data_IF_245005041919
#
_entry.id   IF_245005041919
#
_cell.length_a   1.000
_cell.length_b   1.000
_cell.length_c   1.000
_cell.angle_alpha   90.00
_cell.angle_beta   90.00
_cell.angle_gamma   90.00
#
_symmetry.space_group_name_H-M   'P 1'
#
loop_
_entity.id
_entity.type
_entity.pdbx_description
1 polymer ?
#
# COMPACT_ATOMS: atom_id res chain seq x y z
N UNK A 1 -15.51 -1.99 4.47
CA UNK A 1 -14.90 -0.87 5.69
C UNK A 1 -15.71 -0.68 7.21
N UNK A 2 -16.52 -1.04 7.52
CA UNK A 2 -17.35 -0.71 8.50
C UNK A 2 -16.62 -1.45 9.91
N UNK A 3 -15.96 -2.44 9.76
CA UNK A 3 -15.58 -3.16 10.61
C UNK A 3 -13.79 -2.90 11.22
N UNK A 4 -13.21 -1.92 10.55
CA UNK A 4 -11.99 -1.36 10.91
C UNK A 4 -12.36 -0.59 12.29
N UNK A 5 -13.25 0.36 12.46
CA UNK A 5 -13.34 1.20 13.32
C UNK A 5 -13.70 0.89 14.85
N UNK A 6 -14.49 -0.27 14.46
CA UNK A 6 -15.29 -0.96 15.89
C UNK A 6 -14.00 -2.21 16.44
N UNK A 7 -13.04 -2.34 15.91
CA UNK A 7 -11.99 -3.23 16.71
C UNK A 7 -11.03 -2.05 17.68
N UNK A 8 -11.20 -1.34 17.71
CA UNK A 8 -10.00 -0.01 18.03
C UNK A 8 -10.42 0.17 19.81
N UNK A 9 -11.54 -1.10 20.55
CA UNK A 9 -11.84 -0.29 21.70
C UNK A 9 -11.46 -1.66 23.10
N UNK A 10 -11.54 -2.71 22.91
CA UNK A 10 -11.97 -3.67 23.58
C UNK A 10 -10.68 -4.89 23.99
N UNK A 11 -9.02 -3.89 24.19
CA UNK A 11 -8.49 -5.18 24.56
C UNK A 11 -7.17 -4.00 25.36
N UNK A 12 -7.49 -4.30 26.79
CA UNK A 12 -6.38 -3.28 27.28
C UNK A 12 -4.86 -3.31 26.71
N UNK A 13 -4.35 -3.82 25.60
CA UNK A 13 -3.46 -3.54 25.32
C UNK A 13 -3.04 -1.84 24.56
N UNK A 14 -1.54 -1.98 24.17
CA UNK A 14 -1.01 -0.60 23.03
C UNK A 14 -1.24 -1.01 21.84
N UNK A 15 -2.78 -0.62 20.89
CA UNK A 15 -2.06 -0.77 19.67
C UNK A 15 -0.86 0.04 18.73
N UNK A 16 -0.05 -0.90 17.90
CA UNK A 16 0.98 0.10 17.56
C UNK A 16 1.08 -0.62 15.91
N UNK A 17 1.69 0.90 15.13
CA UNK A 17 1.70 0.26 13.92
C UNK A 17 2.89 0.21 13.80
N UNK A 18 3.42 -0.68 12.47
CA UNK A 18 4.90 -1.01 12.16
C UNK A 18 4.46 -0.76 10.54
N UNK A 19 5.17 -0.05 9.96
CA UNK A 19 5.20 0.17 8.56
C UNK A 19 7.04 -0.08 8.09
N UNK A 20 6.67 -1.43 6.84
CA UNK A 20 8.09 -1.59 6.20
C UNK A 20 8.08 -0.52 5.10
N UNK A 21 9.03 0.09 5.49
CA UNK A 21 9.43 1.18 4.08
C UNK A 21 10.53 1.12 3.41
N UNK A 22 10.86 1.16 1.95
CA UNK A 22 12.25 0.60 1.38
C UNK A 22 12.47 2.01 0.94
N UNK A 23 12.28 3.23 1.69
CA UNK A 23 12.91 4.43 1.75
C UNK A 23 13.31 4.76 3.23
N UNK A 24 12.37 4.47 4.02
CA UNK A 24 12.71 4.55 5.70
C UNK A 24 13.02 3.47 6.57
N UNK A 25 12.96 2.21 5.74
CA UNK A 25 13.25 0.90 6.29
C UNK A 25 12.47 0.75 7.41
N UNK A 26 12.27 0.55 8.95
CA UNK A 26 11.31 -0.25 9.80
C UNK A 26 10.47 1.19 10.48
N UNK A 27 10.04 1.74 10.55
CA UNK A 27 8.65 2.38 11.37
C UNK A 27 8.03 2.06 12.25
N UNK A 28 7.55 2.55 13.55
CA UNK A 28 6.96 2.71 14.92
C UNK A 28 5.74 3.85 14.74
N UNK A 29 4.89 3.50 14.93
CA UNK A 29 4.01 4.87 15.29
C UNK A 29 2.81 4.23 16.33
N UNK A 30 2.68 4.78 17.23
CA UNK A 30 1.49 4.90 18.54
C UNK A 30 0.84 5.52 18.55
N UNK A 31 -0.50 5.48 18.37
CA UNK A 31 -1.91 6.09 18.98
C UNK A 31 -2.10 6.77 19.91
N UNK A 32 -2.56 7.41 20.50
CA UNK A 32 -3.53 7.59 21.71
C UNK A 32 -5.22 7.45 21.43
N UNK A 33 -6.00 7.91 22.35
CA UNK A 33 -7.35 7.46 21.92
C UNK A 33 -8.20 8.48 21.22
N UNK A 34 -7.21 9.31 20.72
CA UNK A 34 -7.92 10.61 20.11
C UNK A 34 -7.19 10.32 18.66
N UNK A 35 -6.65 9.39 18.40
CA UNK A 35 -6.06 9.07 17.02
C UNK A 35 -4.44 9.69 16.74
N UNK A 36 -4.24 10.80 18.18
CA UNK A 36 -2.86 11.93 17.59
C UNK A 36 -1.26 10.31 18.13
N UNK A 37 -0.19 10.26 17.00
CA UNK A 37 0.66 10.33 17.71
C UNK A 37 1.25 10.25 18.45
N UNK A 38 1.23 9.20 19.31
CA UNK A 38 1.74 9.20 20.76
C UNK A 38 3.58 8.76 21.07
N UNK A 39 3.28 8.07 20.10
CA UNK A 39 5.00 7.54 19.82
C UNK A 39 5.58 7.43 18.42
N UNK A 40 6.76 7.90 17.67
CA UNK A 40 7.36 7.64 16.49
C UNK A 40 8.92 7.05 16.47
N UNK A 41 8.98 5.86 16.09
CA UNK A 41 10.77 5.55 15.96
C UNK A 41 10.57 4.80 14.95
N UNK A 42 11.52 4.84 14.40
CA UNK A 42 12.82 4.27 13.21
C UNK A 42 14.04 3.87 13.50
N UNK A 43 13.81 2.67 12.49
CA UNK A 43 15.19 2.03 12.33
C UNK A 43 15.81 1.58 10.83
N UNK A 44 17.19 1.54 10.67
CA UNK A 44 16.85 1.41 9.17
C UNK A 44 16.65 -0.84 8.96
N UNK A 45 15.99 -0.69 7.69
CA UNK A 45 16.18 -2.43 7.20
C UNK A 45 15.92 -2.25 6.04
N UNK A 46 16.74 -3.05 5.36
CA UNK A 46 17.07 -3.60 4.01
C UNK A 46 15.95 -4.17 3.41
N UNK A 47 14.95 -3.74 2.51
CA UNK A 47 14.08 -4.46 1.92
C UNK A 47 14.70 -4.83 0.38
N UNK A 48 14.24 -6.10 0.12
CA UNK A 48 14.42 -6.48 -1.40
C UNK A 48 13.00 -6.45 -2.05
N UNK A 49 13.33 -5.15 -3.25
CA UNK A 49 11.54 -4.76 -3.28
C UNK A 49 11.24 -5.46 -4.52
N UNK A 50 12.55 -5.99 -5.37
CA UNK A 50 12.77 -6.94 -6.53
C UNK A 50 11.63 -8.63 -6.27
N UNK A 51 12.08 -8.77 -4.91
CA UNK A 51 11.19 -10.06 -4.59
C UNK A 51 10.28 -9.59 -3.91
N UNK A 52 9.98 -8.73 -3.48
CA UNK A 52 8.97 -8.13 -2.49
C UNK A 52 8.60 -8.77 -1.09
N UNK A 53 10.39 -8.78 -0.31
CA UNK A 53 10.17 -9.53 1.06
C UNK A 53 11.47 -8.64 1.74
N UNK A 54 11.29 -8.81 3.07
CA UNK A 54 12.69 -8.31 3.84
C UNK A 54 13.92 -9.15 3.47
N UNK A 55 15.01 -8.46 3.07
CA UNK A 55 16.17 -9.08 2.96
C UNK A 55 16.89 -9.86 3.94
N UNK A 56 16.74 -9.49 5.27
CA UNK A 56 17.43 -10.21 6.29
C UNK A 56 16.07 -10.54 7.46
N UNK A 57 15.62 -11.15 7.92
CA UNK A 57 14.65 -11.40 8.84
C UNK A 57 15.13 -11.41 10.10
N UNK A 58 16.24 -11.58 10.37
CA UNK A 58 17.31 -11.21 11.64
C UNK A 58 17.10 -9.58 12.30
N UNK A 59 17.49 -9.21 11.29
CA UNK A 59 17.25 -7.71 11.11
C UNK A 59 16.55 -6.80 11.67
N UNK A 60 14.74 -7.95 10.69
CA UNK A 60 13.82 -7.37 11.47
C UNK A 60 13.11 -7.12 12.74
N UNK A 61 13.90 -8.57 13.13
CA UNK A 61 13.33 -9.02 14.89
C UNK A 61 14.32 -8.11 15.29
N UNK A 62 15.46 -7.66 15.41
CA UNK A 62 16.26 -6.87 15.71
C UNK A 62 15.79 -5.57 15.78
N UNK A 63 15.11 -4.92 14.58
CA UNK A 63 14.72 -3.71 14.63
C UNK A 63 13.43 -3.72 15.03
N UNK A 64 12.68 -4.24 15.37
CA UNK A 64 11.39 -4.22 15.97
C UNK A 64 11.73 -3.76 17.65
N UNK A 65 12.57 -5.09 18.07
CA UNK A 65 13.09 -4.84 19.08
C UNK A 65 13.47 -3.63 19.60
N UNK A 66 14.44 -3.08 18.75
CA UNK A 66 14.94 -1.48 18.67
C UNK A 66 14.10 -0.51 19.13
N UNK A 67 12.83 -1.02 18.30
CA UNK A 67 11.34 0.12 17.78
C UNK A 67 10.97 0.28 19.65
N UNK A 68 10.47 -0.85 20.18
CA UNK A 68 10.28 -1.31 20.93
C UNK A 68 10.93 -0.25 22.28
N UNK A 69 12.10 -0.96 22.50
CA UNK A 69 13.06 -0.46 23.53
C UNK A 69 13.39 1.22 23.63
N UNK A 70 13.32 1.93 22.16
CA UNK A 70 13.60 2.98 21.85
C UNK A 70 12.49 3.82 22.85
N UNK A 71 11.16 3.19 22.73
CA UNK A 71 9.87 3.96 23.19
C UNK A 71 9.40 3.36 24.53
N UNK A 72 9.60 2.67 24.81
CA UNK A 72 9.80 2.06 26.34
C UNK A 72 8.19 1.18 26.59
N UNK A 73 7.94 0.69 25.38
CA UNK A 73 6.94 -0.19 25.22
C UNK A 73 7.00 -1.23 25.53
N UNK A 74 5.97 -1.91 26.38
CA UNK A 74 6.24 -3.33 26.43
C UNK A 74 5.51 -4.60 25.55
N UNK A 75 6.10 -5.12 24.46
CA UNK A 75 5.80 -6.25 23.59
C UNK A 75 5.06 -6.96 23.72
N UNK A 76 4.80 -7.42 25.08
CA UNK A 76 3.96 -8.41 25.82
C UNK A 76 2.37 -7.85 25.82
N UNK A 77 2.37 -6.24 25.38
CA UNK A 77 0.97 -5.50 25.98
C UNK A 77 0.81 -4.83 24.57
N UNK A 78 1.29 -5.44 23.11
CA UNK A 78 1.39 -4.84 21.93
C UNK A 78 0.67 -5.83 21.22
N UNK A 79 -0.56 -4.59 20.61
CA UNK A 79 -1.38 -4.94 19.21
C UNK A 79 -0.82 -4.82 18.12
N UNK A 80 -0.43 -5.73 17.43
CA UNK A 80 0.32 -5.05 15.81
C UNK A 80 -0.51 -5.23 14.79
N UNK A 81 -0.88 -3.87 14.35
CA UNK A 81 -0.56 -3.31 12.56
C UNK A 81 0.60 -3.36 11.79
N UNK A 82 0.50 -4.47 10.71
CA UNK A 82 2.11 -4.27 10.14
C UNK A 82 1.30 -3.48 8.87
N UNK A 83 2.11 -2.76 8.25
CA UNK A 83 1.66 -2.25 6.32
C UNK A 83 2.66 -2.74 6.01
N UNK A 84 2.94 -3.90 4.52
CA UNK A 84 4.05 -4.15 3.82
C UNK A 84 3.90 -3.08 2.75
N UNK A 85 5.26 -2.83 2.42
CA UNK A 85 4.82 -1.45 1.29
C UNK A 85 5.09 -2.49 -0.15
N UNK A 86 5.25 -3.66 -0.48
CA UNK A 86 5.41 -3.96 -1.90
C UNK A 86 4.32 -5.58 -1.81
N UNK A 87 3.23 -5.74 -1.69
CA UNK A 87 2.24 -6.48 -2.32
C UNK A 87 2.07 -6.80 -3.68
N UNK A 88 1.40 -7.62 -4.28
CA UNK A 88 1.31 -7.96 -6.06
C UNK A 88 -0.30 -7.68 -5.81
N UNK A 89 -0.61 -6.84 -6.44
CA UNK A 89 -2.03 -6.19 -6.63
C UNK A 89 -2.50 -6.03 -8.54
N UNK A 90 -3.24 -6.47 -8.35
CA UNK A 90 -4.53 -6.56 -9.83
C UNK A 90 -5.91 -6.45 -9.80
N UNK A 91 -6.27 -6.31 -10.86
CA UNK A 91 -7.62 -5.80 -11.50
C UNK A 91 -8.08 -6.90 -12.36
N UNK A 92 -9.15 -8.00 -11.90
CA UNK A 92 -9.83 -8.92 -12.35
C UNK A 92 -11.15 -8.12 -12.99
N UNK A 93 -11.26 -8.12 -14.50
CA UNK A 93 -12.52 -7.50 -15.08
C UNK A 93 -13.30 -9.10 -15.74
N UNK A 94 -14.81 -8.63 -15.82
CA UNK A 94 -15.75 -9.61 -16.50
C UNK A 94 -15.71 -10.82 -15.91
N UNK A 95 -15.85 -10.79 -14.57
CA UNK A 95 -16.42 -11.52 -13.83
C UNK A 95 -17.75 -12.23 -13.94
N UNK A 96 -18.30 -13.15 -13.83
CA UNK A 96 -19.81 -13.85 -13.76
C UNK A 96 -20.31 -13.44 -12.71
N UNK A 97 -21.72 -12.32 -12.23
CA UNK A 97 -22.08 -11.36 -10.96
C UNK A 97 -22.65 -12.79 -10.23
N UNK A 98 -22.40 -13.92 -10.51
CA UNK A 98 -22.42 -15.13 -9.75
C UNK A 98 -21.72 -16.02 -8.90
N UNK A 99 -20.45 -15.85 -9.52
CA UNK A 99 -19.62 -16.65 -8.81
C UNK A 99 -19.33 -16.33 -7.31
N UNK A 100 -19.43 -17.26 -6.95
CA UNK A 100 -18.95 -17.27 -5.14
C UNK A 100 -17.54 -16.79 -4.83
N UNK A 101 -17.49 -16.60 -3.46
CA UNK A 101 -15.87 -16.13 -2.90
C UNK A 101 -14.53 -16.83 -3.31
N UNK A 102 -14.77 -18.32 -2.72
CA UNK A 102 -14.37 -19.48 -3.11
C UNK A 102 -13.96 -19.63 -4.60
N UNK A 103 -14.69 -19.13 -5.48
CA UNK A 103 -14.20 -19.84 -7.03
C UNK A 103 -13.82 -18.14 -7.66
N UNK A 104 -14.24 -17.04 -6.77
CA UNK A 104 -13.59 -15.58 -6.83
C UNK A 104 -11.78 -15.91 -6.78
N UNK A 105 -11.64 -16.35 -4.97
CA UNK A 105 -9.88 -16.69 -4.45
C UNK A 105 -9.50 -17.29 -5.48
N UNK A 106 -10.40 -18.46 -6.09
CA UNK A 106 -9.15 -19.69 -6.98
C UNK A 106 -8.34 -19.03 -8.19
N UNK A 107 -9.60 -18.02 -8.78
CA UNK A 107 -9.61 -17.20 -10.05
C UNK A 107 -8.09 -16.00 -9.69
N UNK A 108 -7.87 -15.46 -8.45
CA UNK A 108 -7.05 -14.47 -7.96
C UNK A 108 -5.90 -15.25 -7.99
N UNK A 109 -5.48 -16.31 -7.67
CA UNK A 109 -4.71 -17.52 -7.13
C UNK A 109 -3.97 -17.57 -8.41
N UNK A 110 -4.91 -18.17 -9.15
CA UNK A 110 -4.73 -19.22 -10.80
C UNK A 110 -3.94 -17.38 -11.41
N UNK A 111 -4.44 -16.47 -11.74
CA UNK A 111 -3.88 -15.30 -11.73
C UNK A 111 -2.29 -14.57 -11.55
N UNK A 112 -2.63 -15.08 -10.25
CA UNK A 112 -0.81 -14.60 -9.55
C UNK A 112 0.02 -15.63 -9.63
N UNK A 113 -0.62 -16.80 -10.20
CA UNK A 113 0.39 -17.48 -10.03
C UNK A 113 1.12 -18.07 -11.75
N UNK A 114 0.39 -17.20 -12.69
CA UNK A 114 0.83 -17.24 -13.63
C UNK A 114 1.46 -15.85 -14.02
N UNK A 115 1.42 -15.30 -13.14
CA UNK A 115 2.45 -13.64 -13.73
C UNK A 115 3.55 -13.94 -12.68
N UNK A 116 3.26 -14.17 -11.56
CA UNK A 116 4.32 -14.08 -10.42
C UNK A 116 4.81 -16.00 -10.25
N UNK A 117 6.07 -15.69 -9.97
CA UNK A 117 6.78 -16.66 -8.86
C UNK A 117 6.46 -17.08 -7.33
N UNK A 118 6.11 -17.64 -6.69
CA UNK A 118 5.95 -18.25 -4.88
C UNK A 118 6.86 -18.95 -5.09
N UNK A 119 7.60 -18.72 -3.86
CA UNK A 119 8.79 -19.72 -3.84
C UNK A 119 8.73 -21.18 -2.99
N UNK A 120 7.53 -20.88 -2.20
CA UNK A 120 7.39 -21.89 -1.09
C UNK A 120 5.66 -22.67 -0.98
N UNK A 121 4.88 -21.14 -0.95
CA UNK A 121 3.65 -21.80 -0.11
C UNK A 121 2.59 -20.46 -1.27
N UNK A 122 1.20 -21.13 -1.42
CA UNK A 122 0.56 -20.52 -2.68
C UNK A 122 0.31 -18.75 -1.84
N UNK A 123 0.48 -17.21 -2.32
CA UNK A 123 0.10 -16.26 -2.21
C UNK A 123 -1.55 -16.28 -1.25
N UNK A 124 -1.43 -15.76 -0.10
CA UNK A 124 -2.44 -15.41 0.61
C UNK A 124 -3.43 -14.26 -0.09
N UNK A 125 -4.40 -14.13 -0.88
CA UNK A 125 -4.91 -13.52 -1.60
C UNK A 125 -6.38 -12.94 -0.33
N UNK A 126 -6.47 -11.58 -0.72
CA UNK A 126 -7.46 -10.48 -0.25
C UNK A 126 -7.88 -9.83 -1.53
N UNK A 127 -9.45 -9.84 -1.84
CA UNK A 127 -10.14 -8.85 -2.70
C UNK A 127 -11.22 -8.21 -2.38
N UNK A 128 -11.78 -7.38 -3.05
CA UNK A 128 -12.77 -6.80 -3.00
C UNK A 128 -13.57 -6.00 -4.36
N UNK A 129 -14.91 -5.75 -4.48
CA UNK A 129 -15.65 -5.57 -5.78
C UNK A 129 -14.70 -4.41 -6.15
N UNK A 130 -14.54 -3.81 -7.17
CA UNK A 130 -14.22 -2.64 -8.16
C UNK A 130 -15.39 -2.44 -9.13
N UNK A 131 -15.15 -1.04 -9.53
CA UNK A 131 -16.29 -0.33 -10.16
C UNK A 131 -15.88 -1.22 -11.73
N UNK A 132 -17.15 -1.97 -11.85
CA UNK A 132 -16.94 -2.95 -13.81
C UNK A 132 -17.07 -1.41 -14.79
N UNK A 133 -15.79 -1.17 -15.32
CA UNK A 133 -15.74 -0.58 -16.54
C UNK A 133 -16.67 -0.66 -17.85
N UNK A 134 -16.81 -1.47 -18.21
CA UNK A 134 -17.86 -1.71 -19.34
C UNK A 134 -18.80 -2.32 -19.05
N UNK A 135 -19.35 -3.01 -18.20
CA UNK A 135 -21.13 -3.96 -18.40
C UNK A 135 -21.32 -3.93 -17.09
N UNK A 136 -22.51 -3.53 -17.63
CA UNK A 136 -23.53 -4.01 -15.98
C UNK A 136 -23.79 -5.62 -15.24
N UNK A 137 -23.18 -6.66 -16.42
CA UNK A 137 -23.99 -8.01 -16.72
C UNK A 137 -22.56 -8.52 -16.06
N UNK A 138 -21.45 -7.89 -15.59
CA UNK A 138 -20.06 -8.59 -14.92
C UNK A 138 -19.75 -8.01 -13.76
N UNK A 139 -18.84 -8.27 -12.92
CA UNK A 139 -18.26 -8.26 -11.61
C UNK A 139 -16.88 -7.74 -12.25
N UNK A 140 -16.32 -6.70 -11.36
CA UNK A 140 -14.81 -6.65 -11.31
C UNK A 140 -14.73 -6.56 -9.80
N UNK A 141 -13.18 -7.34 -9.95
CA UNK A 141 -12.53 -7.35 -8.46
C UNK A 141 -11.09 -6.32 -8.74
N UNK A 142 -11.01 -5.80 -7.78
CA UNK A 142 -9.19 -5.50 -7.21
C UNK A 142 -8.90 -6.68 -6.01
N UNK A 143 -7.89 -7.17 -6.05
CA UNK A 143 -6.78 -7.74 -5.41
C UNK A 143 -6.07 -7.69 -5.01
N UNK A 144 -5.43 -7.63 -3.72
CA UNK A 144 -3.85 -7.95 -3.43
C UNK A 144 -3.54 -9.47 -2.50
N UNK A 145 -2.01 -9.65 -2.49
CA UNK A 145 -1.64 -10.96 -2.04
C UNK A 145 -0.23 -10.69 -1.46
N UNK A 146 0.07 -11.60 -0.96
CA UNK A 146 1.18 -11.50 -0.17
C UNK A 146 1.60 -13.13 -0.12
N UNK A 147 2.80 -13.12 0.10
CA UNK A 147 3.43 -14.68 0.55
C UNK A 147 3.72 -15.23 2.08
N UNK A 148 2.58 -16.35 2.03
CA UNK A 148 2.27 -16.94 3.21
C UNK A 148 3.47 -17.11 4.21
N UNK A 149 4.62 -17.34 3.83
CA UNK A 149 5.41 -17.63 4.53
C UNK A 149 5.92 -15.86 4.91
N UNK A 150 5.90 -15.41 4.74
CA UNK A 150 6.58 -13.64 5.03
C UNK A 150 5.54 -13.37 6.41
N UNK A 151 4.30 -13.69 6.21
CA UNK A 151 3.24 -13.61 7.48
C UNK A 151 3.55 -14.13 8.45
N UNK A 152 3.63 -15.70 8.14
CA UNK A 152 3.89 -16.72 9.40
C UNK A 152 5.33 -16.37 10.11
N UNK A 153 6.52 -15.66 9.29
CA UNK A 153 7.78 -15.61 10.02
C UNK A 153 7.91 -14.44 10.79
N UNK A 154 6.57 -12.96 10.26
CA UNK A 154 6.48 -11.93 11.00
C UNK A 154 5.63 -12.19 12.30
N UNK A 155 4.48 -13.29 12.05
CA UNK A 155 3.86 -13.68 13.25
C UNK A 155 5.06 -14.36 14.49
N UNK A 156 5.56 -15.23 13.96
CA UNK A 156 6.29 -16.25 14.83
C UNK A 156 7.43 -14.59 15.45
N UNK A 157 8.05 -13.62 15.11
CA UNK A 157 9.07 -12.96 15.77
C UNK A 157 8.18 -11.91 16.64
N UNK A 158 6.98 -11.39 15.92
CA UNK A 158 6.15 -10.98 17.08
C UNK A 158 5.72 -12.07 18.19
N UNK A 159 5.86 -12.90 18.17
CA UNK A 159 4.85 -14.29 19.42
C UNK A 159 6.41 -14.52 20.15
N UNK A 160 7.12 -14.44 19.34
CA UNK A 160 8.59 -14.73 20.67
C UNK A 160 8.76 -13.47 21.10
N UNK A 161 8.42 -12.41 20.99
CA UNK A 161 8.61 -10.94 22.04
C UNK A 161 7.42 -11.01 23.04
N UNK A 162 6.09 -11.75 22.42
CA UNK A 162 4.75 -11.85 23.22
C UNK A 162 3.93 -10.79 22.78
N UNK A 163 4.07 -10.29 21.37
CA UNK A 163 3.30 -9.47 20.68
C UNK A 163 2.13 -9.97 19.95
N UNK A 164 1.12 -9.44 19.74
CA UNK A 164 -0.02 -10.19 18.72
C UNK A 164 -0.21 -9.40 18.01
N UNK A 165 -0.15 -10.43 16.24
CA UNK A 165 -0.17 -9.77 14.65
C UNK A 165 -1.57 -9.65 14.87
N UNK A 166 -2.60 -8.48 14.96
CA UNK A 166 -3.66 -8.29 14.75
C UNK A 166 -4.28 -8.12 13.45
N UNK A 167 -3.74 -7.34 12.60
CA UNK A 167 -3.37 -6.81 10.80
C UNK A 167 -2.40 -7.07 10.08
N UNK A 168 -2.35 -7.13 8.63
CA UNK A 168 -1.40 -6.63 7.63
C UNK A 168 -2.77 -6.17 7.00
N UNK A 169 -1.99 -5.11 6.54
CA UNK A 169 -2.20 -4.43 5.44
C UNK A 169 -1.15 -3.69 4.56
N UNK A 170 -1.41 -3.33 3.55
CA UNK A 170 -0.50 -2.79 2.11
C UNK A 170 0.00 -0.95 2.49
N UNK A 171 1.00 -0.66 2.08
CA UNK A 171 1.47 0.81 1.63
C UNK A 171 -0.04 1.66 0.91
N UNK A 172 -0.12 0.91 -0.40
CA UNK A 172 -1.24 1.08 -1.20
C UNK A 172 -2.57 1.75 -0.20
N UNK A 173 -3.01 1.24 0.54
CA UNK A 173 -4.33 1.27 1.64
C UNK A 173 -3.63 2.13 2.43
N UNK A 174 -2.52 1.87 3.38
CA UNK A 174 -2.40 2.77 3.95
C UNK A 174 -2.28 4.13 3.79
N UNK A 175 -1.79 4.56 2.37
CA UNK A 175 -1.62 6.06 1.34
C UNK A 175 -3.20 6.14 1.40
N UNK A 176 -4.37 5.63 0.85
CA UNK A 176 -5.68 5.51 0.65
C UNK A 176 -6.21 6.34 1.77
N UNK A 177 -6.13 5.51 2.61
CA UNK A 177 -6.13 5.88 4.35
C UNK A 177 -6.52 7.12 4.87
N UNK A 178 -4.88 7.30 4.51
CA UNK A 178 -4.18 8.41 5.09
C UNK A 178 -5.13 9.57 4.55
N UNK A 179 -5.01 9.80 3.25
CA UNK A 179 -5.36 11.02 2.17
C UNK A 179 -7.10 10.98 2.78
N UNK A 180 -7.52 10.22 2.87
CA UNK A 180 -9.02 10.28 3.62
C UNK A 180 -9.00 10.91 4.95
N UNK A 181 -7.93 10.65 5.88
CA UNK A 181 -8.26 10.53 7.37
C UNK A 181 -7.69 12.04 7.23
N UNK A 182 -7.01 12.83 6.51
CA UNK A 182 -6.26 14.25 6.37
C UNK A 182 -7.11 14.83 5.98
N UNK A 183 -8.15 14.38 4.69
CA UNK A 183 -8.61 15.73 4.62
C UNK A 183 -8.40 15.71 2.82
N UNK A 184 -6.86 15.28 2.46
CA UNK A 184 -6.38 16.04 0.80
C UNK A 184 -7.45 15.19 0.05
N UNK A 185 -7.79 14.08 0.33
CA UNK A 185 -8.60 13.59 -0.79
C UNK A 185 -9.91 13.80 -0.42
N UNK A 186 -10.85 14.02 0.47
CA UNK A 186 -12.07 14.53 1.16
C UNK A 186 -13.02 14.40 -0.22
N UNK A 187 -12.72 15.52 -0.67
CA UNK A 187 -13.50 16.35 -1.80
C UNK A 187 -14.03 14.81 -3.01
N UNK A 188 -12.90 14.36 -3.27
CA UNK A 188 -12.57 13.48 -4.15
C UNK A 188 -13.16 12.08 -3.55
N UNK A 189 -13.15 11.78 -3.09
CA UNK A 189 -13.32 10.45 -2.30
C UNK A 189 -15.07 10.34 -1.74
N UNK A 190 -15.68 11.74 -1.28
CA UNK A 190 -16.74 11.99 -1.10
C UNK A 190 -17.98 12.39 -1.93
N UNK A 191 -17.19 12.40 -3.39
CA UNK A 191 -18.50 11.97 -5.15
C UNK A 191 -18.14 11.61 -5.76
N UNK A 192 -18.95 10.37 -5.76
CA UNK A 192 -19.19 9.36 -6.47
C UNK A 192 -19.13 9.41 -8.45
N UNK A 193 -19.23 11.06 -7.94
CA UNK A 193 -19.19 10.98 -9.70
C UNK A 193 -17.99 12.00 -10.43
N UNK A 194 -16.86 11.72 -9.04
CA UNK A 194 -15.67 12.26 -9.56
C UNK A 194 -14.89 10.93 -9.63
N UNK A 195 -14.30 11.13 -11.05
CA UNK A 195 -13.28 10.41 -11.51
C UNK A 195 -11.39 11.50 -10.76
N UNK A 196 -10.82 10.14 -10.13
CA UNK A 196 -9.75 11.06 -9.20
C UNK A 196 -8.56 9.74 -9.95
N UNK A 197 -7.22 10.35 -9.64
CA UNK A 197 -6.09 8.99 -10.01
C UNK A 197 -5.05 9.60 -8.29
N UNK A 198 -4.72 8.49 -7.88
CA UNK A 198 -3.17 8.38 -7.34
C UNK A 198 -2.17 7.83 -8.11
N UNK A 199 -1.19 8.14 -7.40
CA UNK A 199 0.42 8.30 -7.94
C UNK A 199 1.11 7.65 -6.90
N UNK A 200 1.54 6.97 -6.73
CA UNK A 200 2.83 6.19 -5.63
C UNK A 200 4.28 5.85 -6.44
N UNK A 201 4.69 6.56 -6.22
CA UNK A 201 6.43 6.41 -6.64
C UNK A 201 7.42 6.15 -5.74
N UNK A 202 8.05 4.65 -5.96
CA UNK A 202 8.64 3.98 -5.01
C UNK A 202 10.65 3.83 -6.27
N UNK A 203 11.55 3.17 -5.28
CA UNK A 203 12.67 3.00 -5.68
C UNK A 203 12.30 2.55 -7.20
N UNK A 204 11.45 1.29 -6.98
CA UNK A 204 11.43 0.20 -8.09
C UNK A 204 9.86 0.50 -9.27
N UNK A 205 9.82 1.83 -9.39
CA UNK A 205 8.70 2.40 -10.17
C UNK A 205 7.69 3.05 -9.53
N UNK A 206 6.67 2.98 -10.61
CA UNK A 206 5.36 3.75 -9.92
C UNK A 206 4.11 2.64 -10.06
N UNK A 207 2.97 3.31 -9.31
CA UNK A 207 2.06 2.37 -8.81
C UNK A 207 0.92 3.39 -9.09
N UNK A 208 -0.48 3.32 -9.90
CA UNK A 208 -1.33 4.04 -10.31
C UNK A 208 -2.76 3.64 -9.97
N UNK A 209 -3.50 4.34 -9.65
CA UNK A 209 -5.06 3.88 -8.84
C UNK A 209 -5.87 5.13 -9.81
N UNK A 210 -6.91 4.52 -11.15
CA UNK A 210 -7.83 5.29 -11.38
C UNK A 210 -9.30 5.17 -10.48
N UNK A 211 -9.68 6.12 -9.74
CA UNK A 211 -10.67 5.92 -8.79
C UNK A 211 -11.89 6.96 -9.09
N UNK A 212 -13.06 6.53 -8.72
CA UNK A 212 -14.45 6.96 -8.80
C UNK A 212 -14.63 6.99 -7.90
N UNK A 213 -14.66 8.21 -7.22
CA UNK A 213 -15.30 8.03 -5.34
C UNK A 213 -14.63 7.18 -4.88
N UNK A 214 -14.80 6.54 -3.73
CA UNK A 214 -13.93 5.44 -3.24
C UNK A 214 -13.93 4.29 -3.94
N UNK A 215 -13.97 4.31 -5.38
CA UNK A 215 -13.97 2.56 -5.63
C UNK A 215 -13.14 2.91 -6.84
N UNK A 216 -12.14 1.95 -6.49
CA UNK A 216 -11.10 1.61 -7.80
C UNK A 216 -12.08 1.35 -9.04
N UNK A 217 -11.31 1.85 -9.84
CA UNK A 217 -11.71 1.79 -11.60
C UNK A 217 -10.32 0.84 -12.37
N UNK A 218 -8.89 1.47 -11.99
CA UNK A 218 -8.03 1.08 -12.87
C UNK A 218 -7.20 1.17 -12.19
N UNK A 219 -6.13 -0.09 -12.36
CA UNK A 219 -4.44 -0.12 -11.61
C UNK A 219 -3.57 -0.14 -12.23
N UNK A 220 -2.59 0.53 -12.83
CA UNK A 220 -1.55 0.27 -13.38
C UNK A 220 0.05 0.71 -12.73
N UNK A 221 0.68 -0.21 -12.92
CA UNK A 221 1.96 -0.65 -12.05
C UNK A 221 3.13 -0.33 -13.46
N UNK A 222 3.87 0.15 -13.38
CA UNK A 222 5.33 0.53 -14.14
C UNK A 222 6.70 0.52 -13.66
N UNK A 223 7.47 -0.52 -13.71
CA UNK A 223 8.52 -0.81 -12.88
C UNK A 223 9.68 -0.03 -14.07
N UNK A 224 9.83 0.75 -13.05
CA UNK A 224 11.18 1.84 -13.72
C UNK A 224 11.96 1.77 -12.55
N UNK A 225 13.11 1.35 -12.28
CA UNK A 225 14.36 1.07 -11.63
C UNK A 225 14.85 2.53 -11.19
N UNK A 226 14.52 3.27 -10.78
CA UNK A 226 14.52 4.78 -10.22
C UNK A 226 16.05 5.20 -9.86
N UNK A 227 16.71 4.39 -9.07
CA UNK A 227 17.54 4.38 -8.87
C UNK A 227 19.00 4.18 -9.72
N UNK A 228 18.54 4.03 -10.75
CA UNK A 228 20.08 3.43 -12.04
C UNK A 228 19.65 5.05 -12.94
N UNK A 229 19.00 5.89 -12.59
CA UNK A 229 18.73 7.14 -13.22
C UNK A 229 19.39 8.28 -12.37
N UNK A 230 20.25 9.78 -12.75
CA UNK A 230 20.32 10.54 -12.00
C UNK A 230 19.74 11.75 -12.36
N UNK A 231 19.60 12.66 -11.28
CA UNK A 231 19.09 14.25 -11.39
C UNK A 231 17.85 14.32 -12.01
N UNK A 232 18.09 15.04 -13.70
CA UNK A 232 16.98 15.39 -14.18
C UNK A 232 16.49 14.04 -14.93
N UNK A 233 17.13 13.01 -15.53
CA UNK A 233 16.68 11.90 -16.00
C UNK A 233 15.49 11.02 -15.26
N UNK A 234 15.65 11.48 -14.66
CA UNK A 234 14.50 10.26 -13.16
C UNK A 234 12.96 11.04 -13.53
N UNK A 235 13.09 12.48 -13.60
CA UNK A 235 11.73 13.24 -13.72
C UNK A 235 11.39 12.64 -15.64
N UNK A 236 12.23 12.59 -16.39
CA UNK A 236 12.06 12.84 -17.80
C UNK A 236 11.08 11.07 -17.99
N UNK A 237 12.05 9.88 -16.95
CA UNK A 237 11.83 8.73 -17.19
C UNK A 237 10.65 8.49 -16.72
N UNK A 238 10.12 9.09 -15.82
CA UNK A 238 8.52 9.03 -14.85
C UNK A 238 7.29 9.52 -16.05
N UNK A 239 8.02 10.90 -16.31
CA UNK A 239 7.55 11.22 -17.06
C UNK A 239 6.65 10.69 -18.70
N UNK A 240 7.73 10.27 -19.33
CA UNK A 240 7.65 9.29 -19.90
C UNK A 240 6.65 8.16 -20.01
N UNK A 241 6.71 7.20 -18.98
CA UNK A 241 6.13 6.07 -18.59
C UNK A 241 5.13 6.56 -17.95
N UNK A 242 4.77 7.48 -17.02
CA UNK A 242 3.25 7.78 -16.88
C UNK A 242 2.40 8.29 -17.98
N UNK A 243 2.65 8.92 -19.39
CA UNK A 243 2.27 9.19 -19.94
C UNK A 243 1.26 8.64 -20.79
N UNK A 244 1.23 7.38 -20.70
CA UNK A 244 0.76 5.98 -21.17
C UNK A 244 -0.73 6.15 -20.05
N UNK A 245 -0.43 5.80 -18.66
CA UNK A 245 -1.56 5.80 -17.75
C UNK A 245 -2.29 6.58 -17.32
N UNK A 246 -2.00 8.48 -17.63
CA UNK A 246 -2.83 9.29 -17.38
C UNK A 246 -3.14 9.80 -18.53
N UNK A 247 -2.97 9.07 -19.88
CA UNK A 247 -4.05 9.08 -21.11
C UNK A 247 -5.15 8.30 -21.14
N UNK A 248 -4.80 6.93 -20.67
CA UNK A 248 -5.64 6.72 -20.72
C UNK A 248 -7.01 6.59 -19.55
N UNK A 249 -6.44 7.37 -18.10
CA UNK A 249 -7.31 7.81 -17.14
C UNK A 249 -8.35 9.10 -17.15
N UNK A 250 -9.22 8.92 -17.22
CA UNK A 250 -10.46 10.07 -17.03
C UNK A 250 -10.12 11.17 -16.02
N UNK A 251 -9.10 11.19 -15.53
CA UNK A 251 -9.62 11.96 -14.12
C UNK A 251 -9.35 13.16 -14.25
N UNK A 252 -9.85 14.10 -13.04
CA UNK A 252 -10.55 15.41 -13.15
C UNK A 252 -9.03 15.97 -12.46
N UNK A 253 -8.52 14.96 -11.59
CA UNK A 253 -7.34 15.36 -10.37
C UNK A 253 -6.45 14.23 -10.19
N UNK A 254 -5.11 14.71 -9.82
CA UNK A 254 -3.83 13.32 -9.90
C UNK A 254 -3.27 13.96 -8.48
N UNK A 255 -3.47 12.74 -7.66
CA UNK A 255 -2.60 13.03 -6.45
C UNK A 255 -1.18 12.26 -5.86
N UNK A 256 -0.07 12.90 -6.27
CA UNK A 256 1.37 12.11 -6.43
C UNK A 256 1.94 12.03 -5.05
N UNK A 257 2.15 11.08 -4.71
CA UNK A 257 3.19 10.80 -3.60
C UNK A 257 4.20 10.02 -3.84
N UNK A 258 5.78 10.16 -3.42
CA UNK A 258 6.67 9.82 -3.45
C UNK A 258 7.35 9.26 -2.19
N UNK A 259 7.11 7.55 -2.18
CA UNK A 259 8.04 7.05 -1.22
C UNK A 259 9.55 7.17 -1.09
N UNK A 260 10.18 8.05 -1.89
CA UNK A 260 12.07 7.94 -2.44
C UNK A 260 12.28 9.70 -2.07
N UNK A 261 13.79 9.71 -1.53
CA UNK A 261 14.44 10.55 -1.18
C UNK A 261 14.53 11.55 -3.06
N UNK A 262 14.60 10.36 -3.76
CA UNK A 262 15.42 10.95 -4.81
C UNK A 262 14.24 11.76 -6.04
N UNK A 263 13.12 11.43 -5.65
CA UNK A 263 11.62 12.46 -6.50
C UNK A 263 11.25 13.18 -5.55
N UNK A 264 10.84 14.37 -5.97
CA UNK A 264 10.00 15.17 -5.20
C UNK A 264 8.70 15.12 -5.88
N UNK A 265 7.39 14.60 -5.33
CA UNK A 265 6.50 14.86 -5.90
C UNK A 265 5.85 16.11 -6.21
N UNK A 266 6.35 17.15 -5.79
CA UNK A 266 6.14 18.89 -5.73
C UNK A 266 6.42 19.42 -7.47
N UNK A 267 7.76 18.89 -7.38
CA UNK A 267 8.57 19.05 -8.86
C UNK A 267 7.94 17.82 -9.87
N UNK A 268 7.50 16.89 -9.51
CA UNK A 268 7.10 15.74 -10.87
C UNK A 268 5.94 16.42 -11.23
N UNK A 269 5.24 16.91 -10.28
CA UNK A 269 3.28 17.34 -10.43
C UNK A 269 3.82 18.60 -11.30
N UNK A 270 4.70 19.18 -11.29
CA UNK A 270 4.85 20.57 -12.46
C UNK A 270 5.36 20.15 -13.70
N UNK A 271 5.88 18.91 -13.81
CA UNK A 271 6.23 18.09 -15.19
C UNK A 271 5.43 17.43 -15.70
N UNK A 272 4.35 16.63 -15.17
CA UNK A 272 3.56 15.77 -15.92
C UNK A 272 2.50 16.67 -16.40
N UNK A 273 2.24 15.85 -17.61
CA UNK A 273 1.28 17.05 -18.42
C UNK A 273 -0.19 16.30 -18.45
N UNK A 274 -0.68 16.45 -17.51
CA UNK A 274 -2.35 16.38 -16.73
C UNK A 274 -2.94 17.20 -17.15
N UNK A 275 -4.70 16.75 -17.87
CA UNK A 275 -5.28 18.34 -18.07
C UNK A 275 -6.02 18.36 -16.72
N UNK A 276 -5.85 18.27 -15.40
CA UNK A 276 -6.57 18.18 -14.64
C UNK A 276 -5.78 18.95 -13.00
N UNK A 277 -6.37 19.20 -12.19
CA UNK A 277 -5.14 19.60 -11.18
C UNK A 277 -4.15 18.14 -10.51
N UNK A 278 -3.55 18.58 -9.96
CA UNK A 278 -2.44 17.83 -9.33
C UNK A 278 -2.13 18.17 -8.33
N UNK A 279 -2.59 17.52 -7.20
CA UNK A 279 -2.06 17.45 -5.84
C UNK A 279 -0.64 17.11 -5.33
N UNK A 280 0.20 17.47 -4.84
CA UNK A 280 1.93 16.37 -4.88
C UNK A 280 1.59 16.22 -3.44
N UNK A 281 2.16 15.39 -2.50
CA UNK A 281 1.49 15.15 -1.05
C UNK A 281 3.37 15.03 -0.79
N UNK A 282 4.07 15.67 -0.11
CA UNK A 282 5.55 15.89 0.64
C UNK A 282 5.17 14.93 1.54
N UNK A 283 6.36 14.10 2.15
CA UNK A 283 6.42 13.78 3.43
C UNK A 283 7.42 14.82 4.74
N UNK A 284 6.38 15.35 5.22
CA UNK A 284 7.00 16.31 5.76
C UNK A 284 8.18 16.27 7.11
#
# INVERSE_FOLDING_TARGET
>A
MANFLESLGMGGGIDVHISVSPACGLEMTSLDNHGNVKAYAQVPLEYNEAQREVANYDELKAGIETLFQTRNINPKKANVYLSLPTVWFGLKEGLPLLLDDSAITNIVIGELEQTYVFKRKEPIPYWFDALASTNSDSRSVFYSAVQADVIETIKSILGEMGSTLVGVDCSLFSYLKGLFVTGIAAEQMNNDGNSWSLMIINNSGFQMLGMQGKKILEYYEEPLPIKSYEGEEIYAAIENAAQIALMSSPSSSLIVISETDLVSAEILGKRLQFGGTIIPVEDN
#
